data_IF_139493649124
#
_entry.id   IF_139493649124
#
_cell.length_a   1.000
_cell.length_b   1.000
_cell.length_c   1.000
_cell.angle_alpha   90.00
_cell.angle_beta   90.00
_cell.angle_gamma   90.00
#
_symmetry.space_group_name_H-M   'P 1'
#
loop_
_entity.id
_entity.type
_entity.pdbx_description
1 polymer ?
#
# COMPACT_ATOMS: atom_id res chain seq x y z
N UNK A 1 21.32 5.93 8.97
CA UNK A 1 21.11 6.25 10.35
C UNK A 1 20.42 7.66 9.91
N UNK A 2 19.14 7.99 9.05
CA UNK A 2 18.52 9.00 9.28
C UNK A 2 17.41 9.03 10.36
N UNK A 3 17.33 10.11 10.55
CA UNK A 3 16.46 10.73 11.91
C UNK A 3 14.70 11.19 10.99
N UNK A 4 14.33 10.16 11.57
CA UNK A 4 12.94 10.65 11.80
C UNK A 4 11.67 11.37 12.59
N UNK A 5 11.79 12.71 12.43
CA UNK A 5 11.23 13.42 13.78
C UNK A 5 10.23 14.67 13.10
N UNK A 6 10.00 13.54 11.74
CA UNK A 6 8.70 15.10 11.44
C UNK A 6 7.31 14.54 11.25
N UNK A 7 7.29 13.32 11.98
CA UNK A 7 5.86 13.53 12.30
C UNK A 7 5.04 14.47 13.88
N UNK A 8 5.75 15.10 14.66
CA UNK A 8 5.11 15.57 15.93
C UNK A 8 5.14 17.38 15.68
N UNK A 9 6.05 17.50 14.82
CA UNK A 9 5.61 19.04 14.08
C UNK A 9 4.28 19.30 13.13
N UNK A 10 3.30 18.19 12.31
CA UNK A 10 2.87 18.15 11.81
C UNK A 10 1.38 17.60 12.77
N UNK A 11 1.84 17.32 13.57
CA UNK A 11 0.12 16.75 15.02
C UNK A 11 0.03 18.34 15.84
N UNK A 12 1.34 19.02 16.10
CA UNK A 12 0.98 20.22 17.11
C UNK A 12 0.37 21.08 16.05
N UNK A 13 0.99 21.47 14.46
CA UNK A 13 0.10 22.39 13.76
C UNK A 13 -1.26 21.70 13.53
N UNK A 14 -1.71 20.79 13.38
CA UNK A 14 -3.07 20.42 13.36
C UNK A 14 -3.82 20.79 14.55
N UNK A 15 -3.26 20.41 15.70
CA UNK A 15 -3.61 20.79 17.22
C UNK A 15 -4.37 22.26 17.62
N UNK A 16 -3.33 23.13 16.94
CA UNK A 16 -3.26 24.90 16.93
C UNK A 16 -4.35 25.35 15.83
N UNK A 17 -4.57 24.81 14.39
CA UNK A 17 -5.90 24.90 13.92
C UNK A 17 -7.13 24.53 14.22
N UNK A 18 -7.09 23.28 14.91
CA UNK A 18 -8.74 22.93 15.46
C UNK A 18 -8.91 23.96 16.98
N UNK A 19 -8.08 24.54 17.96
CA UNK A 19 -8.50 25.27 18.75
C UNK A 19 -8.33 26.65 18.59
N UNK A 20 -7.71 27.17 16.92
CA UNK A 20 -8.52 28.61 16.18
C UNK A 20 -9.55 28.35 15.85
N UNK A 21 -10.11 27.06 15.38
CA UNK A 21 -11.57 27.33 14.48
C UNK A 21 -12.67 26.82 15.79
N UNK A 22 -12.03 26.37 16.99
CA UNK A 22 -12.59 26.42 18.14
C UNK A 22 -13.66 27.22 18.84
N UNK A 23 -12.25 28.65 18.76
CA UNK A 23 -12.15 29.62 19.36
C UNK A 23 -13.37 30.61 18.41
N UNK A 24 -12.57 30.92 16.74
CA UNK A 24 -13.75 31.50 16.13
C UNK A 24 -15.34 30.42 16.21
N UNK A 25 -15.68 29.74 16.35
CA UNK A 25 -16.57 28.97 16.70
C UNK A 25 -17.33 29.90 17.82
N UNK A 26 -17.22 29.48 18.64
CA UNK A 26 -17.04 30.25 20.15
C UNK A 26 -17.22 31.71 19.56
N UNK A 27 -16.31 32.74 19.62
CA UNK A 27 -16.85 33.53 19.84
C UNK A 27 -18.07 34.22 18.21
N UNK A 28 -18.41 33.67 17.40
CA UNK A 28 -19.64 33.13 16.51
C UNK A 28 -21.10 33.16 17.28
N UNK A 29 -20.63 32.27 18.13
CA UNK A 29 -21.55 31.43 18.97
C UNK A 29 -22.10 32.58 19.92
N UNK A 30 -21.04 33.65 20.67
CA UNK A 30 -21.28 33.93 22.14
C UNK A 30 -22.03 35.43 20.81
N UNK A 31 -21.45 35.94 20.05
CA UNK A 31 -21.99 37.09 19.37
C UNK A 31 -23.39 36.80 18.33
N UNK A 32 -23.84 35.78 18.08
CA UNK A 32 -25.03 35.30 17.84
C UNK A 32 -25.96 35.08 18.93
N UNK A 33 -25.24 34.77 20.20
CA UNK A 33 -26.10 34.40 21.47
C UNK A 33 -26.82 35.81 22.00
N UNK A 34 -25.59 36.60 22.00
CA UNK A 34 -25.91 37.83 22.52
C UNK A 34 -26.51 39.28 21.70
N UNK A 35 -26.43 39.03 20.46
CA UNK A 35 -27.52 39.67 19.25
C UNK A 35 -28.43 39.58 18.76
N UNK A 36 -28.85 37.89 18.69
CA UNK A 36 -29.83 37.36 18.19
C UNK A 36 -30.37 36.59 19.38
N UNK A 37 -30.23 35.85 19.97
CA UNK A 37 -30.82 34.77 20.92
C UNK A 37 -31.03 35.56 21.96
N UNK A 38 -30.72 36.15 22.81
CA UNK A 38 -31.55 36.95 23.94
C UNK A 38 -32.36 37.72 23.91
N UNK A 39 -32.30 38.87 22.77
CA UNK A 39 -33.33 39.75 22.67
C UNK A 39 -34.42 39.31 22.07
N UNK A 40 -34.10 38.17 21.03
CA UNK A 40 -35.33 37.07 20.26
C UNK A 40 -36.19 36.52 21.82
N UNK A 41 -35.42 36.21 22.53
CA UNK A 41 -35.55 35.57 23.35
C UNK A 41 -36.53 36.13 24.22
N UNK A 42 -35.95 37.09 25.09
CA UNK A 42 -36.58 38.50 25.79
C UNK A 42 -38.12 38.90 25.44
N UNK A 43 -37.99 39.20 24.29
CA UNK A 43 -39.29 39.48 23.24
C UNK A 43 -40.47 38.21 23.45
N UNK A 44 -39.75 37.17 23.24
CA UNK A 44 -40.81 36.16 23.04
C UNK A 44 -41.04 35.80 24.30
N UNK A 45 -40.58 35.78 25.27
CA UNK A 45 -41.56 35.68 26.75
C UNK A 45 -42.32 36.76 27.78
N UNK A 46 -41.79 38.09 26.86
CA UNK A 46 -42.67 39.22 27.17
C UNK A 46 -44.32 38.92 26.60
N UNK A 47 -43.87 38.92 24.88
CA UNK A 47 -45.46 38.45 24.35
C UNK A 47 -45.99 37.15 24.56
N UNK A 48 -45.77 36.12 25.60
CA UNK A 48 -45.81 34.92 25.85
C UNK A 48 -46.96 35.33 26.92
N UNK A 49 -46.26 36.34 28.35
CA UNK A 49 -46.90 37.21 29.05
C UNK A 49 -48.25 37.80 28.47
N UNK A 50 -48.16 38.51 27.79
CA UNK A 50 -49.30 39.34 26.78
C UNK A 50 -50.04 38.33 26.18
N UNK A 51 -49.90 37.03 25.56
CA UNK A 51 -50.87 36.51 24.77
C UNK A 51 -50.81 35.16 24.73
N UNK A 52 -50.97 34.11 25.62
CA UNK A 52 -50.12 32.92 26.00
C UNK A 52 -51.08 32.39 25.23
N UNK A 53 -52.09 31.87 24.69
CA UNK A 53 -53.04 31.58 23.47
C UNK A 53 -52.40 31.25 21.90
N UNK A 54 -52.36 32.80 21.54
CA UNK A 54 -51.67 33.07 20.69
C UNK A 54 -50.46 32.42 20.12
N UNK A 55 -49.78 32.73 21.32
CA UNK A 55 -47.65 32.25 20.92
C UNK A 55 -47.94 30.52 21.18
N UNK A 56 -48.56 29.78 22.15
CA UNK A 56 -48.34 28.90 21.44
C UNK A 56 -49.14 28.15 20.12
N UNK A 57 -49.74 28.19 19.73
CA UNK A 57 -50.77 27.94 18.28
C UNK A 57 -49.27 28.77 17.37
N UNK A 58 -49.21 29.87 17.49
CA UNK A 58 -47.29 29.84 16.18
C UNK A 58 -46.31 29.04 16.73
N UNK A 59 -46.10 28.46 18.16
CA UNK A 59 -44.91 27.69 18.25
C UNK A 59 -45.15 26.32 17.85
N UNK A 60 -46.18 25.92 18.37
CA UNK A 60 -46.67 24.36 17.72
C UNK A 60 -46.64 24.30 16.17
N UNK A 61 -47.25 25.79 15.39
CA UNK A 61 -46.86 25.68 13.86
C UNK A 61 -45.51 25.80 13.31
N UNK A 62 -45.16 26.54 13.85
CA UNK A 62 -43.37 26.47 13.62
C UNK A 62 -42.57 24.99 13.84
N UNK A 63 -43.12 24.55 14.80
CA UNK A 63 -42.42 23.26 14.94
C UNK A 63 -42.78 22.45 13.97
N UNK A 64 -44.19 22.18 13.91
CA UNK A 64 -44.81 21.49 12.74
C UNK A 64 -44.25 21.90 11.56
N UNK A 65 -43.84 23.38 11.11
CA UNK A 65 -43.68 23.51 9.67
C UNK A 65 -42.27 23.61 9.72
N UNK A 66 -41.16 23.44 10.85
CA UNK A 66 -39.58 23.49 10.46
C UNK A 66 -39.02 21.88 10.20
N UNK A 67 -39.96 20.61 11.07
CA UNK A 67 -39.97 19.34 11.36
C UNK A 67 -39.90 19.40 9.97
N UNK A 68 -41.06 19.18 8.96
CA UNK A 68 -41.04 18.97 7.27
C UNK A 68 -39.64 19.52 6.67
N UNK A 69 -39.64 20.52 6.77
CA UNK A 69 -38.06 21.49 6.49
C UNK A 69 -36.70 20.64 6.66
N UNK A 70 -36.89 20.28 7.78
CA UNK A 70 -35.44 19.62 8.33
C UNK A 70 -35.43 18.32 7.52
N UNK A 71 -36.65 17.78 7.66
CA UNK A 71 -36.75 16.00 7.19
C UNK A 71 -36.24 16.34 5.82
N UNK A 72 -37.05 17.31 4.93
CA UNK A 72 -36.73 17.36 3.52
C UNK A 72 -35.18 18.07 3.31
N UNK A 73 -34.42 18.33 4.27
CA UNK A 73 -33.08 18.70 3.63
C UNK A 73 -31.95 17.28 4.57
N UNK A 74 -32.66 17.03 5.16
CA UNK A 74 -31.95 15.57 5.38
C UNK A 74 -31.54 14.51 4.62
N UNK A 75 -33.09 14.50 4.02
CA UNK A 75 -33.43 13.41 2.85
C UNK A 75 -32.53 13.81 1.69
N UNK A 76 -32.19 15.33 1.46
CA UNK A 76 -31.62 15.81 -0.07
C UNK A 76 -30.20 15.32 0.49
N UNK A 77 -29.66 15.84 1.56
CA UNK A 77 -28.33 15.59 1.58
C UNK A 77 -27.73 14.24 1.41
N UNK A 78 -28.80 13.61 2.24
CA UNK A 78 -28.22 11.73 2.36
C UNK A 78 -28.29 11.38 0.97
N UNK A 79 -29.47 11.48 -0.12
CA UNK A 79 -29.59 11.33 -1.69
C UNK A 79 -28.30 11.88 -1.84
N UNK A 80 -28.30 12.81 -2.03
CA UNK A 80 -26.88 13.48 -2.47
C UNK A 80 -25.67 12.71 -2.04
N UNK A 81 -25.15 12.45 -0.78
CA UNK A 81 -23.83 11.18 -0.42
C UNK A 81 -24.30 10.12 -0.61
N UNK A 82 -25.32 9.71 -0.51
CA UNK A 82 -25.46 8.01 -1.23
C UNK A 82 -25.10 7.90 -3.18
N UNK A 83 -25.53 9.12 -3.40
CA UNK A 83 -24.99 9.00 -4.93
C UNK A 83 -23.69 8.99 -5.13
N UNK A 84 -23.11 9.96 -4.55
CA UNK A 84 -21.64 10.63 -4.80
C UNK A 84 -21.11 9.29 -4.19
N UNK A 85 -21.51 8.87 -3.25
CA UNK A 85 -21.05 7.62 -2.46
C UNK A 85 -20.76 5.83 -3.57
N UNK A 86 -21.96 6.00 -4.43
CA UNK A 86 -22.09 5.23 -5.07
C UNK A 86 -21.34 5.13 -6.78
N UNK A 87 -21.14 6.97 -6.89
CA UNK A 87 -20.65 6.67 -8.21
C UNK A 87 -18.99 6.49 -7.83
N UNK A 88 -18.42 6.82 -6.52
CA UNK A 88 -17.19 6.68 -6.44
C UNK A 88 -16.86 4.98 -6.41
N UNK A 89 -17.92 4.49 -5.22
CA UNK A 89 -17.62 2.95 -5.42
C UNK A 89 -17.88 2.49 -6.72
N UNK A 90 -18.36 2.26 -7.75
CA UNK A 90 -18.39 2.22 -8.99
C UNK A 90 -17.55 2.69 -9.79
N UNK A 91 -16.79 3.64 -9.64
CA UNK A 91 -15.79 3.86 -10.26
C UNK A 91 -13.92 3.33 -10.12
N UNK A 92 -14.12 2.99 -8.48
CA UNK A 92 -13.14 2.43 -7.67
C UNK A 92 -13.49 0.51 -8.41
N UNK A 93 -14.59 0.12 -8.47
CA UNK A 93 -14.91 -0.90 -9.03
C UNK A 93 -14.61 -1.36 -10.18
N UNK A 94 -14.86 -0.27 -11.17
CA UNK A 94 -14.01 0.25 -13.00
C UNK A 94 -13.16 -0.24 -13.08
N UNK A 95 -11.97 0.61 -12.34
CA UNK A 95 -10.56 0.82 -12.65
C UNK A 95 -9.85 -0.60 -11.64
N UNK A 96 -10.37 -0.90 -10.69
CA UNK A 96 -9.88 -2.48 -10.45
C UNK A 96 -10.17 -3.78 -11.32
N UNK A 97 -11.39 -3.37 -12.23
CA UNK A 97 -11.24 -4.77 -13.21
C UNK A 97 -10.48 -4.37 -14.94
N UNK A 98 -10.36 -3.15 -14.75
CA UNK A 98 -9.48 -2.93 -16.04
C UNK A 98 -7.93 -3.27 -15.70
N UNK A 99 -7.61 -2.98 -14.69
CA UNK A 99 -6.47 -3.38 -13.85
C UNK A 99 -6.08 -4.76 -14.14
N UNK A 100 -7.24 -5.49 -13.21
CA UNK A 100 -7.05 -6.77 -13.61
C UNK A 100 -7.01 -7.37 -14.67
N UNK A 101 -8.05 -7.10 -15.78
CA UNK A 101 -7.92 -7.65 -17.51
C UNK A 101 -6.61 -7.11 -18.13
N UNK A 102 -6.16 -5.71 -17.62
CA UNK A 102 -4.83 -5.46 -18.33
C UNK A 102 -3.33 -6.80 -17.99
N UNK A 103 -3.22 -6.58 -16.66
CA UNK A 103 -2.63 -7.13 -15.94
C UNK A 103 -2.55 -8.75 -16.19
N UNK A 104 -3.92 -9.03 -16.76
CA UNK A 104 -4.27 -10.65 -16.94
C UNK A 104 -3.79 -10.88 -18.16
N UNK A 105 -3.94 -9.80 -18.93
CA UNK A 105 -2.98 -10.07 -20.74
C UNK A 105 -1.68 -9.73 -20.49
N UNK A 106 -1.43 -8.71 -19.63
CA UNK A 106 0.17 -8.87 -19.61
C UNK A 106 0.49 -10.41 -19.25
N UNK A 107 0.48 -11.07 -17.97
CA UNK A 107 0.70 -12.28 -17.87
C UNK A 107 0.72 -13.49 -18.84
N UNK A 108 -0.28 -13.48 -19.63
CA UNK A 108 -0.64 -14.38 -21.06
C UNK A 108 0.48 -14.06 -22.17
N UNK A 109 0.91 -12.53 -22.28
CA UNK A 109 1.69 -12.48 -23.03
C UNK A 109 3.15 -12.85 -22.62
N UNK A 110 3.49 -12.69 -21.42
CA UNK A 110 4.60 -13.07 -21.01
C UNK A 110 4.77 -14.20 -21.20
N UNK A 111 3.75 -15.47 -20.41
CA UNK A 111 3.85 -16.57 -20.67
C UNK A 111 3.45 -17.31 -21.82
N UNK A 112 3.21 -16.58 -22.86
CA UNK A 112 3.53 -16.93 -24.25
C UNK A 112 4.58 -16.67 -25.06
N UNK A 113 5.38 -15.21 -24.73
CA UNK A 113 6.54 -15.05 -24.83
C UNK A 113 7.83 -15.93 -24.38
N UNK A 114 7.97 -15.91 -22.89
CA UNK A 114 8.32 -17.21 -22.36
C UNK A 114 8.54 -18.55 -23.46
N UNK A 115 7.31 -19.62 -23.49
CA UNK A 115 7.12 -20.62 -24.29
C UNK A 115 7.81 -20.73 -26.09
N UNK A 116 7.68 -18.96 -26.38
CA UNK A 116 7.90 -19.27 -27.54
C UNK A 116 9.52 -19.16 -27.80
N UNK A 117 10.33 -18.65 -26.75
CA UNK A 117 11.61 -18.46 -26.40
C UNK A 117 12.27 -19.55 -26.32
N UNK A 118 11.55 -20.82 -25.18
CA UNK A 118 11.82 -21.89 -24.87
C UNK A 118 11.72 -22.78 -26.19
N UNK A 119 10.92 -22.54 -26.93
CA UNK A 119 10.45 -23.76 -27.89
C UNK A 119 11.81 -23.13 -29.35
N UNK A 120 12.41 -21.58 -29.88
CA UNK A 120 13.54 -21.27 -30.38
C UNK A 120 14.38 -21.83 -29.59
N UNK A 121 14.92 -21.74 -28.88
CA UNK A 121 16.02 -22.30 -28.06
C UNK A 121 16.41 -24.00 -28.39
N UNK A 122 15.16 -24.71 -28.39
CA UNK A 122 15.01 -26.33 -28.04
C UNK A 122 15.37 -26.33 -29.93
N UNK A 123 14.57 -25.88 -30.88
CA UNK A 123 14.51 -25.58 -32.34
C UNK A 123 15.93 -25.07 -32.88
N UNK A 124 16.84 -24.12 -31.99
CA UNK A 124 18.11 -23.54 -32.39
C UNK A 124 18.90 -25.03 -31.70
N UNK A 125 19.40 -25.23 -30.77
CA UNK A 125 19.89 -26.51 -30.31
C UNK A 125 19.19 -27.76 -30.89
N UNK A 126 18.45 -28.26 -31.56
CA UNK A 126 18.34 -29.04 -32.19
C UNK A 126 18.70 -28.79 -33.62
N UNK A 127 18.90 -27.94 -34.21
CA UNK A 127 19.32 -28.01 -35.44
C UNK A 127 20.99 -27.96 -35.52
N UNK A 128 21.19 -27.06 -34.78
CA UNK A 128 22.81 -27.40 -34.10
C UNK A 128 23.29 -28.73 -33.47
N UNK A 129 22.26 -29.12 -33.09
CA UNK A 129 22.74 -30.63 -33.00
C UNK A 129 23.09 -31.39 -33.99
N UNK A 130 21.66 -31.59 -34.87
CA UNK A 130 21.71 -31.74 -36.45
C UNK A 130 22.95 -31.90 -37.43
N UNK A 131 23.72 -30.30 -37.31
CA UNK A 131 24.26 -29.54 -38.08
C UNK A 131 25.92 -30.98 -38.08
N UNK A 132 26.10 -30.63 -36.59
CA UNK A 132 27.37 -30.76 -35.77
C UNK A 132 26.92 -32.44 -35.75
N UNK A 133 26.41 -33.52 -35.83
CA UNK A 133 26.13 -34.71 -35.71
C UNK A 133 26.72 -35.01 -37.15
N UNK A 134 25.90 -33.97 -38.16
CA UNK A 134 26.17 -34.48 -39.94
C UNK A 134 27.79 -34.27 -40.26
N UNK A 135 28.18 -33.26 -39.41
CA UNK A 135 29.82 -33.12 -39.91
C UNK A 135 30.77 -33.82 -39.00
N UNK A 136 30.15 -34.55 -37.69
CA UNK A 136 30.87 -35.53 -37.14
C UNK A 136 31.23 -37.17 -38.12
N UNK A 137 29.95 -36.61 -38.21
CA UNK A 137 29.65 -38.46 -39.33
C UNK A 137 30.22 -38.07 -40.59
N UNK A 138 30.44 -36.91 -41.37
CA UNK A 138 30.91 -37.08 -42.21
C UNK A 138 32.73 -37.15 -42.47
N UNK A 139 33.47 -36.52 -41.48
CA UNK A 139 34.70 -36.68 -40.78
C UNK A 139 35.45 -37.76 -40.00
N UNK A 140 34.87 -38.70 -39.24
CA UNK A 140 35.05 -39.83 -38.86
C UNK A 140 34.18 -41.08 -38.93
N UNK A 141 33.45 -40.99 -39.57
CA UNK A 141 32.20 -41.97 -39.87
C UNK A 141 31.63 -42.57 -38.55
N UNK A 142 31.75 -44.00 -38.55
CA UNK A 142 30.89 -44.29 -37.33
C UNK A 142 31.63 -44.54 -36.16
N UNK A 143 32.93 -43.67 -35.63
CA UNK A 143 33.33 -43.41 -34.77
C UNK A 143 32.97 -41.77 -34.36
N UNK A 144 32.45 -41.25 -35.00
CA UNK A 144 32.41 -39.87 -34.78
C UNK A 144 30.70 -39.80 -34.10
N UNK A 145 30.29 -40.63 -33.95
CA UNK A 145 28.77 -41.29 -33.25
C UNK A 145 29.24 -41.29 -31.70
N UNK A 146 30.03 -42.15 -31.40
CA UNK A 146 30.18 -41.93 -30.04
C UNK A 146 31.37 -40.74 -29.07
N UNK A 147 31.82 -39.83 -30.32
CA UNK A 147 32.44 -38.87 -30.01
C UNK A 147 31.67 -37.61 -29.52
N UNK A 148 30.45 -37.58 -30.41
CA UNK A 148 29.31 -36.65 -30.21
C UNK A 148 28.06 -37.18 -29.18
N UNK A 149 28.42 -38.72 -28.97
CA UNK A 149 27.47 -39.14 -27.70
C UNK A 149 28.50 -38.57 -25.77
N UNK A 150 29.47 -39.13 -26.35
CA UNK A 150 30.19 -38.43 -25.19
C UNK A 150 30.27 -36.57 -25.01
N UNK A 151 30.42 -36.28 -25.55
CA UNK A 151 30.75 -34.47 -26.10
C UNK A 151 29.33 -34.24 -25.07
N UNK A 152 27.81 -34.49 -25.86
CA UNK A 152 26.50 -34.18 -25.33
C UNK A 152 26.46 -34.34 -23.63
N UNK A 153 26.72 -36.06 -23.45
CA UNK A 153 27.00 -35.92 -22.41
C UNK A 153 27.60 -35.41 -21.56
N UNK A 154 28.57 -34.49 -21.59
CA UNK A 154 29.38 -34.22 -20.46
C UNK A 154 28.90 -32.71 -20.79
N UNK A 155 28.06 -32.15 -21.89
CA UNK A 155 27.55 -31.01 -21.79
C UNK A 155 26.40 -30.83 -21.18
N UNK A 156 25.72 -31.80 -20.98
CA UNK A 156 23.99 -31.91 -20.67
C UNK A 156 23.91 -32.57 -18.86
N UNK A 157 25.06 -33.37 -18.44
CA UNK A 157 25.52 -33.61 -17.13
C UNK A 157 26.61 -32.54 -16.59
N UNK A 158 26.09 -31.08 -16.51
CA UNK A 158 26.95 -30.24 -15.45
C UNK A 158 27.57 -31.68 -14.09
N UNK A 159 29.17 -31.75 -14.63
CA UNK A 159 29.36 -32.52 -13.46
C UNK A 159 29.11 -32.50 -11.71
N UNK A 160 28.26 -32.24 -11.13
CA UNK A 160 28.29 -31.63 -10.20
C UNK A 160 29.64 -31.96 -9.37
N UNK A 161 30.54 -31.05 -9.56
CA UNK A 161 31.28 -30.80 -8.51
C UNK A 161 31.24 -31.72 -7.40
N UNK A 162 32.18 -32.86 -7.24
CA UNK A 162 31.79 -33.08 -6.07
C UNK A 162 32.36 -31.28 -4.95
N UNK A 163 32.14 -31.27 -4.89
CA UNK A 163 32.45 -29.89 -3.57
C UNK A 163 33.60 -30.78 -2.92
N UNK A 164 34.66 -31.36 -2.72
CA UNK A 164 35.64 -31.63 -1.53
C UNK A 164 34.91 -30.72 -0.64
N UNK A 165 34.18 -31.40 0.20
CA UNK A 165 33.88 -31.29 1.52
C UNK A 165 35.49 -30.44 1.97
N UNK A 166 35.41 -29.39 2.15
CA UNK A 166 37.01 -28.93 2.78
C UNK A 166 36.82 -29.57 4.41
N UNK A 167 37.21 -30.56 4.19
CA UNK A 167 36.98 -31.20 5.72
C UNK A 167 37.70 -29.68 6.61
N UNK A 168 37.09 -28.97 7.74
CA UNK A 168 37.46 -28.17 8.66
C UNK A 168 38.95 -28.64 9.53
N UNK A 169 39.87 -28.03 8.93
CA UNK A 169 40.54 -28.52 10.07
C UNK A 169 40.94 -28.13 11.30
N UNK A 170 40.39 -29.10 12.17
CA UNK A 170 40.42 -29.13 13.88
C UNK A 170 41.13 -28.00 13.82
N UNK A 171 41.31 -26.67 15.07
CA UNK A 171 42.23 -26.66 15.56
C UNK A 171 42.96 -26.94 16.60
N UNK A 172 44.19 -26.79 16.06
CA UNK A 172 45.37 -27.53 16.81
C UNK A 172 44.95 -26.34 18.18
N UNK A 173 44.37 -27.10 19.18
CA UNK A 173 44.40 -26.37 20.76
C UNK A 173 45.74 -26.92 21.04
N UNK A 174 46.70 -25.99 21.33
CA UNK A 174 48.31 -26.64 21.44
C UNK A 174 49.07 -24.78 21.94
N UNK A 175 48.09 -24.15 23.20
CA UNK A 175 49.33 -23.07 23.63
C UNK A 175 48.48 -21.98 24.35
N UNK A 176 48.06 -21.85 26.05
CA UNK A 176 48.56 -22.18 27.25
C UNK A 176 49.86 -21.69 27.22
N UNK A 177 49.48 -20.56 28.25
CA UNK A 177 49.94 -19.09 29.15
C UNK A 177 50.53 -18.27 28.69
N UNK A 178 50.76 -16.90 29.50
CA UNK A 178 50.10 -16.60 31.00
C UNK A 178 49.73 -15.69 31.00
N UNK A 179 49.10 -15.72 32.33
CA UNK A 179 48.70 -14.32 33.63
C UNK A 179 50.00 -13.31 33.39
N UNK A 180 49.57 -12.17 33.14
CA UNK A 180 50.28 -10.92 33.45
C UNK A 180 49.14 -9.43 33.88
N UNK A 181 48.74 -10.00 35.35
CA UNK A 181 48.86 -8.82 36.43
C UNK A 181 50.29 -7.66 36.00
N UNK A 182 49.77 -6.54 35.82
CA UNK A 182 50.48 -5.39 36.51
C UNK A 182 50.25 -3.64 35.93
N UNK A 183 50.21 -3.20 37.23
CA UNK A 183 50.20 -1.87 37.17
C UNK A 183 48.87 -0.99 36.77
N UNK A 184 47.72 -0.67 37.44
CA UNK A 184 48.20 0.37 38.39
C UNK A 184 49.05 1.91 37.33
N UNK A 185 47.79 3.24 36.92
CA UNK A 185 48.50 4.65 36.79
C UNK A 185 47.13 5.11 37.06
N UNK A 186 47.40 5.77 37.90
CA UNK A 186 46.20 6.46 38.57
C UNK A 186 46.95 7.67 38.07
N UNK A 187 46.01 9.35 38.19
CA UNK A 187 46.83 10.99 37.83
C UNK A 187 46.23 11.46 37.05
N UNK A 188 45.79 12.53 37.45
CA UNK A 188 44.97 13.52 36.49
C UNK A 188 44.01 13.32 35.69
#
# INVERSE_FOLDING_TARGET
MARREEPEEFQEGLATYFEKCAELVRQYADVIEQRYARPALALWIRNFKEKPITMTFIAILSILSVLPALSFVGISVFIISSIVFLAAVSAIMACLVTESIIVSIGICTMCSLVLVAVLATVFFLSVYSVIRFGLLVRSNGRSGFKEWAMETRQHLLPVKGVEEEEKPNPPDVATQHPVSDYASHSDD
#
